data_IF_026678041871
#
_entry.id   IF_026678041871
#
_cell.length_a   1.000
_cell.length_b   1.000
_cell.length_c   1.000
_cell.angle_alpha   90.00
_cell.angle_beta   90.00
_cell.angle_gamma   90.00
#
_symmetry.space_group_name_H-M   'P 1'
#
loop_
_entity.id
_entity.type
_entity.pdbx_description
1 polymer ?
#
# COMPACT_ATOMS: atom_id res chain seq x y z
N UNK A 1 -18.96 -7.36 -10.47
CA UNK A 1 -17.54 -6.09 -10.18
C UNK A 1 -18.83 -5.24 -9.56
N UNK A 2 -18.38 -5.07 -8.14
CA UNK A 2 -18.75 -4.05 -6.96
C UNK A 2 -17.42 -2.87 -6.78
N UNK A 3 -18.27 -1.57 -6.52
CA UNK A 3 -17.03 -0.91 -5.23
C UNK A 3 -16.77 -1.97 -3.71
N UNK A 4 -15.42 -2.04 -3.59
CA UNK A 4 -14.94 -3.27 -2.47
C UNK A 4 -15.74 -2.93 -1.08
N UNK A 5 -16.08 -3.80 -0.67
CA UNK A 5 -16.73 -3.15 1.23
C UNK A 5 -16.20 -4.07 2.08
N UNK A 6 -16.01 -3.58 2.80
CA UNK A 6 -15.63 -4.50 4.55
C UNK A 6 -15.73 -5.33 4.63
N UNK A 7 -17.08 -6.20 3.96
CA UNK A 7 -17.85 -7.68 3.78
C UNK A 7 -16.73 -8.50 3.60
N UNK A 8 -16.25 -7.80 2.02
CA UNK A 8 -15.46 -8.45 1.10
C UNK A 8 -14.78 -9.02 1.70
N UNK A 9 -13.60 -8.82 2.43
CA UNK A 9 -12.16 -8.82 3.14
C UNK A 9 -12.06 -10.35 3.73
N UNK A 10 -13.11 -10.72 4.07
CA UNK A 10 -12.88 -12.48 4.54
C UNK A 10 -12.62 -13.52 3.60
N UNK A 11 -13.34 -12.81 2.41
CA UNK A 11 -13.25 -14.06 0.95
C UNK A 11 -11.73 -13.33 0.42
N UNK A 12 -11.64 -11.97 0.19
CA UNK A 12 -10.59 -11.76 -0.78
C UNK A 12 -9.33 -12.12 -0.20
N UNK A 13 -9.20 -12.09 1.36
CA UNK A 13 -8.05 -12.26 2.20
C UNK A 13 -7.43 -13.87 1.66
N UNK A 14 -9.12 -14.60 2.05
CA UNK A 14 -8.96 -16.56 2.14
C UNK A 14 -8.15 -16.87 0.61
N UNK A 15 -8.26 -15.60 -0.53
CA UNK A 15 -7.58 -15.41 -2.02
C UNK A 15 -6.18 -14.99 -2.04
N UNK A 16 -6.23 -14.21 -1.24
CA UNK A 16 -4.41 -13.69 -1.47
C UNK A 16 -3.71 -14.17 -0.47
N UNK A 17 -3.99 -14.40 0.66
CA UNK A 17 -3.20 -15.09 2.10
C UNK A 17 -2.21 -16.05 1.45
N UNK A 18 -2.55 -16.76 0.25
CA UNK A 18 -1.72 -17.64 -0.34
C UNK A 18 -1.33 -17.26 -1.73
N UNK A 19 -1.24 -15.99 -2.43
CA UNK A 19 -0.57 -15.96 -3.45
C UNK A 19 0.88 -15.00 -2.46
N UNK A 20 1.70 -15.13 -3.78
CA UNK A 20 2.57 -14.50 -3.77
C UNK A 20 3.13 -12.74 -4.95
N UNK A 21 1.65 -12.52 -4.72
CA UNK A 21 1.80 -10.66 -5.33
C UNK A 21 2.66 -10.17 -4.50
N UNK A 22 3.48 -9.40 -5.22
CA UNK A 22 4.47 -7.94 -4.23
C UNK A 22 3.66 -6.56 -4.63
N UNK A 23 2.76 -6.39 -5.32
CA UNK A 23 2.30 -5.13 -5.64
C UNK A 23 1.17 -5.02 -4.44
N UNK A 24 1.44 -3.84 -4.06
CA UNK A 24 0.28 -3.30 -3.21
C UNK A 24 -1.11 -2.88 -3.43
N UNK A 25 -1.27 -2.97 -4.72
CA UNK A 25 -3.13 -3.04 -5.32
C UNK A 25 -3.41 -4.64 -5.02
N UNK A 26 -3.06 -5.54 -4.21
CA UNK A 26 -2.73 -6.91 -4.21
C UNK A 26 -2.95 -6.97 -2.40
N UNK A 27 -3.04 -5.26 -1.58
CA UNK A 27 -3.69 -5.51 -0.38
C UNK A 27 -5.12 -5.53 -0.50
N UNK A 28 -5.92 -6.03 0.42
CA UNK A 28 -7.30 -5.58 0.74
C UNK A 28 -7.83 -4.35 1.03
N UNK A 29 -6.70 -3.52 1.91
CA UNK A 29 -6.94 -2.63 2.32
C UNK A 29 -6.54 -1.64 1.34
N UNK A 30 -5.88 -1.54 0.73
CA UNK A 30 -5.47 -0.52 -0.68
C UNK A 30 -6.71 -0.64 -1.50
N UNK A 31 -6.94 -2.15 -2.05
CA UNK A 31 -8.28 -2.07 -2.78
C UNK A 31 -9.61 -1.50 -2.21
N UNK A 32 -9.78 -1.88 -0.81
CA UNK A 32 -11.05 -0.68 -0.36
C UNK A 32 -10.31 0.68 0.21
N UNK A 33 -9.61 1.26 0.98
CA UNK A 33 -9.28 2.39 1.15
C UNK A 33 -9.61 3.60 0.00
N UNK A 34 -8.67 3.13 -1.30
CA UNK A 34 -8.49 3.75 -2.64
C UNK A 34 -9.74 3.39 -3.64
N UNK A 35 -10.78 2.88 -3.17
CA UNK A 35 -11.75 1.94 -3.97
C UNK A 35 -12.70 3.21 -4.85
N UNK A 36 -12.37 4.03 -4.16
CA UNK A 36 -13.04 5.51 -5.43
C UNK A 36 -11.60 5.86 -6.41
N UNK A 37 -10.79 5.34 -6.58
CA UNK A 37 -9.93 5.08 -7.64
C UNK A 37 -9.24 3.93 -8.35
N UNK A 38 -9.00 3.10 -7.56
CA UNK A 38 -9.26 2.08 -8.36
C UNK A 38 -10.38 0.86 -8.64
N UNK A 39 -11.43 1.61 -8.68
CA UNK A 39 -12.31 1.29 -9.19
C UNK A 39 -13.11 0.00 -8.39
N UNK A 40 -13.61 -0.97 -9.07
CA UNK A 40 -14.53 -2.10 -8.88
C UNK A 40 -13.82 -3.77 -8.69
N UNK A 41 -14.00 -3.95 -7.53
CA UNK A 41 -13.53 -5.48 -6.98
C UNK A 41 -14.39 -6.72 -7.45
N UNK A 42 -14.04 -7.25 -8.03
CA UNK A 42 -14.78 -8.72 -8.31
C UNK A 42 -13.92 -10.11 -8.56
N UNK A 43 -14.75 -11.12 -8.98
CA UNK A 43 -14.05 -12.19 -8.72
C UNK A 43 -14.45 -13.21 -10.13
N UNK A 44 -13.19 -13.46 -10.50
CA UNK A 44 -13.48 -14.34 -11.93
C UNK A 44 -12.96 -15.66 -11.86
N UNK A 45 -14.14 -16.44 -11.55
CA UNK A 45 -13.91 -17.67 -11.23
C UNK A 45 -13.54 -18.24 -9.24
N UNK A 46 -12.43 -18.76 -9.32
CA UNK A 46 -11.54 -18.60 -7.85
C UNK A 46 -10.77 -17.49 -7.84
N UNK A 47 -10.79 -16.45 -8.69
CA UNK A 47 -9.67 -15.59 -8.78
C UNK A 47 -9.82 -14.43 -8.62
N UNK A 48 -9.16 -13.62 -7.71
CA UNK A 48 -9.89 -11.99 -7.25
C UNK A 48 -9.17 -11.54 -8.25
N UNK A 49 -9.85 -10.25 -8.76
CA UNK A 49 -9.34 -9.64 -9.77
C UNK A 49 -10.03 -7.74 -9.70
N UNK A 50 -9.56 -6.88 -9.95
CA UNK A 50 -10.13 -5.40 -10.18
C UNK A 50 -10.54 -4.94 -11.43
N UNK A 51 -11.56 -4.22 -11.42
CA UNK A 51 -11.46 -3.71 -13.11
C UNK A 51 -11.42 -2.21 -11.92
N UNK A 52 -10.68 -0.70 -12.77
CA UNK A 52 -10.30 0.34 -13.15
C UNK A 52 -9.94 0.90 -14.12
N UNK A 53 -10.42 2.57 -14.34
CA UNK A 53 -9.61 3.66 -15.02
C UNK A 53 -8.62 3.55 -14.44
N UNK A 54 -7.67 3.67 -15.75
CA UNK A 54 -6.06 3.89 -15.56
C UNK A 54 -5.80 4.42 -16.79
N UNK A 55 -5.22 5.70 -16.40
CA UNK A 55 -4.94 6.65 -17.65
C UNK A 55 -5.74 6.79 -18.82
N UNK A 56 -7.09 6.84 -18.63
CA UNK A 56 -8.05 7.12 -19.63
C UNK A 56 -8.44 5.78 -20.60
N UNK A 57 -7.90 4.27 -20.17
CA UNK A 57 -8.17 3.23 -20.64
C UNK A 57 -8.87 2.11 -19.06
N UNK A 58 -9.96 1.35 -19.33
CA UNK A 58 -10.72 0.48 -18.51
C UNK A 58 -8.91 -0.59 -18.31
N UNK A 59 -8.68 -0.99 -17.48
CA UNK A 59 -7.73 -2.00 -16.98
C UNK A 59 -8.23 -2.59 -16.20
N UNK A 60 -7.56 -4.64 -16.05
CA UNK A 60 -7.98 -5.02 -14.78
C UNK A 60 -6.82 -5.02 -14.40
N UNK A 61 -6.87 -5.71 -12.77
CA UNK A 61 -5.66 -6.69 -11.89
C UNK A 61 -5.50 -7.85 -12.53
N UNK A 62 -4.22 -8.35 -12.88
CA UNK A 62 -4.18 -9.65 -13.24
C UNK A 62 -4.38 -10.87 -12.01
N UNK A 63 -5.31 -11.92 -12.29
CA UNK A 63 -6.14 -12.41 -11.75
C UNK A 63 -5.73 -13.32 -10.13
N UNK A 64 -5.78 -12.78 -8.99
CA UNK A 64 -5.20 -12.92 -8.16
C UNK A 64 -5.20 -14.30 -7.60
N UNK A 65 -4.97 -15.26 -7.22
CA UNK A 65 -5.75 -16.46 -6.75
C UNK A 65 -5.06 -17.81 -7.29
N UNK A 66 -5.35 -19.46 -7.17
CA UNK A 66 -4.93 -20.56 -7.19
C UNK A 66 -5.91 -21.05 -8.58
N UNK A 67 -7.18 -20.71 -8.54
CA UNK A 67 -8.57 -21.15 -9.32
C UNK A 67 -7.67 -21.27 -10.87
N UNK A 68 -8.36 -21.17 -12.21
CA UNK A 68 -7.84 -22.09 -13.24
C UNK A 68 -7.79 -20.58 -13.94
N UNK A 69 -6.85 -20.12 -14.53
CA UNK A 69 -6.25 -18.66 -14.75
C UNK A 69 -6.72 -18.92 -15.87
N UNK A 70 -6.94 -19.81 -17.09
CA UNK A 70 -7.83 -19.39 -18.35
C UNK A 70 -9.26 -19.25 -18.10
N UNK A 71 -9.63 -19.71 -17.06
CA UNK A 71 -11.17 -19.42 -16.77
C UNK A 71 -11.43 -17.91 -16.07
N UNK A 72 -10.77 -17.15 -15.68
CA UNK A 72 -10.39 -15.84 -15.14
C UNK A 72 -9.88 -15.42 -16.24
N UNK A 73 -9.44 -15.47 -16.83
CA UNK A 73 -9.17 -14.30 -18.39
C UNK A 73 -10.14 -14.44 -19.11
N UNK A 74 -10.87 -15.84 -19.74
CA UNK A 74 -12.09 -15.61 -20.05
C UNK A 74 -13.12 -14.94 -19.43
N UNK A 75 -13.71 -14.97 -18.37
CA UNK A 75 -14.41 -14.19 -17.96
C UNK A 75 -13.93 -12.60 -17.60
N UNK A 76 -12.82 -12.32 -17.19
CA UNK A 76 -12.23 -10.62 -17.36
C UNK A 76 -12.76 -10.18 -18.94
N UNK A 77 -12.28 -11.16 -20.24
CA UNK A 77 -12.58 -10.67 -21.62
C UNK A 77 -14.01 -10.68 -21.47
N UNK A 78 -14.91 -11.33 -21.00
CA UNK A 78 -16.43 -11.49 -21.25
C UNK A 78 -16.93 -10.27 -20.68
N UNK A 79 -16.31 -9.89 -19.39
CA UNK A 79 -16.32 -8.44 -18.73
C UNK A 79 -16.32 -6.82 -19.44
N UNK A 80 -15.14 -7.11 -19.82
CA UNK A 80 -14.00 -6.15 -20.80
C UNK A 80 -14.89 -5.93 -22.10
N UNK A 81 -15.41 -6.56 -22.81
CA UNK A 81 -16.58 -7.17 -24.05
C UNK A 81 -17.58 -6.46 -23.95
N UNK A 82 -18.63 -6.57 -23.10
CA UNK A 82 -19.55 -6.40 -22.06
C UNK A 82 -19.71 -4.34 -22.04
N UNK A 83 -18.80 -3.98 -21.49
CA UNK A 83 -18.05 -2.50 -21.47
C UNK A 83 -17.91 -2.34 -22.78
N UNK A 84 -17.42 -2.70 -23.53
CA UNK A 84 -16.88 -2.09 -24.79
C UNK A 84 -15.82 -1.66 -25.10
N UNK A 85 -15.13 -2.76 -24.25
CA UNK A 85 -12.83 -2.31 -24.17
C UNK A 85 -12.83 -3.45 -25.14
N UNK A 86 -11.23 -3.38 -25.43
CA UNK A 86 -10.42 -4.69 -25.29
C UNK A 86 -9.85 -4.65 -24.21
N UNK A 87 -9.73 -6.11 -23.21
CA UNK A 87 -8.96 -6.79 -22.67
C UNK A 87 -7.34 -6.16 -22.17
N UNK A 88 -7.46 -5.32 -21.27
CA UNK A 88 -5.97 -5.05 -20.88
C UNK A 88 -5.97 -5.41 -19.21
N UNK A 89 -4.68 -5.65 -19.26
CA UNK A 89 -3.87 -6.46 -17.71
C UNK A 89 -2.84 -5.51 -17.12
N UNK A 90 -3.34 -5.39 -15.50
CA UNK A 90 -2.01 -4.60 -14.98
C UNK A 90 -1.57 -5.13 -13.78
N UNK A 91 -0.56 -4.88 -13.77
CA UNK A 91 0.42 -5.42 -12.48
C UNK A 91 0.79 -6.77 -12.10
N UNK A 92 1.62 -6.81 -13.40
CA UNK A 92 2.34 -8.56 -14.28
C UNK A 92 3.77 -8.16 -13.62
N UNK A 93 4.07 -9.21 -12.73
CA UNK A 93 5.19 -9.49 -12.72
C UNK A 93 5.96 -10.34 -13.74
N UNK A 94 7.21 -10.38 -14.00
CA UNK A 94 7.82 -11.50 -14.96
C UNK A 94 7.30 -12.74 -14.76
N UNK A 95 7.13 -13.41 -13.65
CA UNK A 95 6.68 -14.51 -13.43
C UNK A 95 5.21 -14.87 -14.37
N UNK A 96 4.68 -13.85 -13.75
CA UNK A 96 3.03 -13.90 -13.90
C UNK A 96 2.44 -13.63 -15.63
N UNK A 97 3.38 -12.59 -15.85
CA UNK A 97 3.73 -12.52 -17.31
C UNK A 97 4.42 -13.55 -18.53
N UNK A 98 5.15 -14.59 -17.63
CA UNK A 98 5.31 -15.77 -18.05
C UNK A 98 4.37 -16.79 -18.42
N UNK A 99 3.46 -16.96 -17.12
CA UNK A 99 2.52 -17.76 -17.07
C UNK A 99 1.15 -17.34 -18.00
N UNK A 100 1.19 -16.28 -18.18
CA UNK A 100 0.18 -15.43 -19.07
C UNK A 100 0.78 -15.96 -20.80
N UNK A 101 1.70 -15.44 -21.11
CA UNK A 101 2.41 -15.98 -22.46
C UNK A 101 2.28 -17.83 -22.50
N UNK A 102 2.72 -18.37 -21.78
CA UNK A 102 2.08 -19.69 -21.79
C UNK A 102 1.06 -20.26 -22.36
N UNK A 103 -0.10 -19.29 -21.28
CA UNK A 103 -1.46 -19.62 -21.52
C UNK A 103 -2.25 -19.33 -23.28
N UNK A 104 -1.39 -18.10 -23.67
CA UNK A 104 -1.92 -16.94 -24.88
C UNK A 104 -0.44 -16.80 -25.54
N UNK A 105 0.17 -17.94 -26.11
CA UNK A 105 1.42 -17.35 -26.69
C UNK A 105 1.21 -16.17 -28.21
N UNK A 106 1.95 -15.14 -27.99
CA UNK A 106 1.76 -13.92 -28.98
C UNK A 106 0.31 -13.22 -28.95
N UNK A 107 -0.71 -13.47 -27.72
CA UNK A 107 -1.90 -12.81 -28.17
C UNK A 107 -2.20 -11.65 -27.35
N UNK A 108 -1.27 -10.99 -26.71
CA UNK A 108 -0.71 -10.12 -25.66
C UNK A 108 0.13 -9.07 -25.85
N UNK A 109 0.12 -7.63 -25.83
CA UNK A 109 1.64 -7.27 -26.16
C UNK A 109 1.91 -6.47 -24.67
N UNK A 110 3.04 -6.49 -24.16
CA UNK A 110 3.74 -6.23 -22.67
C UNK A 110 4.29 -4.88 -22.89
N UNK A 111 4.25 -3.99 -21.73
CA UNK A 111 4.57 -2.42 -21.68
C UNK A 111 5.10 -2.74 -20.28
N UNK A 112 6.82 -2.28 -19.71
CA UNK A 112 7.00 -1.71 -18.58
C UNK A 112 6.56 -0.68 -18.14
N UNK A 113 5.64 -0.30 -17.52
CA UNK A 113 5.27 0.72 -16.71
C UNK A 113 6.19 1.05 -15.36
N UNK A 114 7.36 1.95 -15.70
CA UNK A 114 8.24 2.46 -14.39
C UNK A 114 7.24 3.27 -13.51
N UNK A 115 6.79 4.15 -13.78
CA UNK A 115 5.75 5.10 -12.77
C UNK A 115 4.35 3.92 -11.84
N UNK A 116 4.75 2.44 -11.93
CA UNK A 116 3.79 1.99 -11.54
C UNK A 116 5.09 0.60 -11.13
N UNK A 117 5.98 1.10 -10.43
CA UNK A 117 6.85 0.24 -9.61
C UNK A 117 6.84 0.35 -8.48
N UNK A 118 6.46 -0.48 -7.04
CA UNK A 118 6.65 -0.32 -6.16
C UNK A 118 7.99 -0.15 -5.65
N UNK A 119 8.06 0.62 -4.70
CA UNK A 119 8.94 0.35 -3.29
C UNK A 119 9.36 -0.99 -2.44
N UNK A 120 9.80 -2.10 -2.51
CA UNK A 120 10.11 -3.11 -2.16
C UNK A 120 11.38 -3.61 -1.39
N UNK A 121 11.35 -3.39 -0.04
CA UNK A 121 12.42 -3.14 0.92
C UNK A 121 12.28 -4.67 1.54
N UNK A 122 13.51 -5.07 2.05
CA UNK A 122 13.12 -6.43 3.20
C UNK A 122 12.93 -5.74 4.31
N UNK A 123 12.51 -6.68 5.02
CA UNK A 123 11.63 -6.11 6.71
C UNK A 123 13.41 -5.86 7.45
N UNK A 124 13.92 -6.68 7.35
CA UNK A 124 15.67 -6.57 8.01
C UNK A 124 16.27 -4.81 7.22
N UNK A 125 16.26 -4.73 6.23
CA UNK A 125 16.86 -3.47 5.95
C UNK A 125 16.60 -2.52 6.45
N UNK A 126 15.41 -2.64 6.43
CA UNK A 126 14.38 -1.11 7.18
C UNK A 126 14.28 -1.13 8.68
N UNK A 127 14.60 -2.42 8.96
CA UNK A 127 14.22 -2.22 10.96
C UNK A 127 15.78 -2.39 10.72
N UNK A 128 16.67 -2.90 10.55
CA UNK A 128 18.45 -2.82 10.94
C UNK A 128 18.92 -1.83 10.48
N UNK A 129 18.11 -1.41 9.07
CA UNK A 129 19.67 0.49 8.72
C UNK A 129 20.45 -0.08 8.28
N UNK A 130 21.45 -1.47 8.16
CA UNK A 130 22.77 -1.56 7.81
C UNK A 130 23.17 -0.97 6.50
N UNK A 131 24.16 -1.47 6.15
CA UNK A 131 25.45 -0.78 5.07
C UNK A 131 25.58 0.67 4.73
N UNK A 132 26.43 0.52 3.81
CA UNK A 132 26.09 2.15 3.56
C UNK A 132 24.99 2.62 2.85
N UNK A 133 24.48 2.06 1.82
CA UNK A 133 23.37 2.63 1.05
C UNK A 133 22.31 3.40 2.20
N UNK A 134 22.19 3.01 3.37
CA UNK A 134 21.15 3.02 4.40
C UNK A 134 22.23 4.17 5.71
N UNK A 135 23.01 4.33 5.52
CA UNK A 135 23.86 5.15 6.83
C UNK A 135 23.35 6.43 6.30
N UNK A 136 22.79 7.12 5.65
CA UNK A 136 21.79 8.40 5.95
C UNK A 136 20.48 8.61 7.09
N UNK A 137 19.71 7.12 6.70
CA UNK A 137 18.98 7.05 7.26
C UNK A 137 19.25 6.49 8.79
N UNK A 138 20.44 6.07 9.17
CA UNK A 138 20.62 5.43 10.12
C UNK A 138 21.33 7.03 11.41
N UNK A 139 21.78 7.79 10.33
CA UNK A 139 22.60 8.76 11.11
C UNK A 139 20.79 10.02 11.57
N UNK A 140 20.10 9.90 10.56
CA UNK A 140 19.16 10.74 10.87
C UNK A 140 18.42 10.30 11.93
N UNK A 141 18.00 8.72 12.03
CA UNK A 141 17.49 7.97 13.47
C UNK A 141 18.27 8.77 15.18
N UNK A 142 20.08 8.42 14.61
CA UNK A 142 20.63 8.85 15.37
C UNK A 142 20.51 9.84 16.37
N UNK A 143 20.60 11.25 15.05
CA UNK A 143 20.25 12.77 15.46
C UNK A 143 19.42 12.45 16.27
N UNK A 144 17.83 12.21 15.63
CA UNK A 144 16.46 12.21 16.47
C UNK A 144 16.65 12.04 17.85
N UNK A 145 17.12 10.41 18.20
CA UNK A 145 17.63 9.71 19.29
C UNK A 145 17.89 11.43 20.36
N UNK A 146 19.50 11.59 19.95
CA UNK A 146 19.95 12.64 20.81
C UNK A 146 19.33 13.93 21.22
N UNK A 147 18.65 14.33 19.77
CA UNK A 147 17.43 15.28 19.86
C UNK A 147 16.55 15.35 21.06
N UNK A 148 15.68 14.24 21.15
CA UNK A 148 14.67 13.44 21.77
C UNK A 148 14.67 12.71 22.33
N UNK A 149 15.35 12.93 23.65
CA UNK A 149 15.81 11.83 24.95
C UNK A 149 14.17 11.14 25.68
N UNK A 150 13.58 11.91 25.09
CA UNK A 150 11.83 11.21 25.95
C UNK A 150 11.24 10.48 24.55
N UNK A 151 11.66 10.19 23.52
CA UNK A 151 10.66 9.48 22.20
C UNK A 151 10.32 8.31 22.88
N UNK A 152 9.05 7.72 22.17
CA UNK A 152 8.59 7.22 22.39
C UNK A 152 7.82 6.28 21.31
N UNK A 153 7.52 4.97 21.34
CA UNK A 153 6.57 4.56 19.99
C UNK A 153 5.18 4.18 20.81
N UNK A 154 4.34 4.02 20.20
CA UNK A 154 3.20 3.09 20.84
C UNK A 154 2.20 2.69 19.79
N UNK A 155 1.40 1.43 19.94
CA UNK A 155 0.63 0.67 18.81
C UNK A 155 -0.51 1.83 18.38
N UNK A 156 -0.85 1.97 17.37
CA UNK A 156 -2.67 3.07 17.59
C UNK A 156 -3.96 2.13 17.98
N UNK A 157 -4.12 3.06 18.56
CA UNK A 157 -5.39 2.31 19.20
C UNK A 157 -6.68 3.13 19.69
N UNK A 158 -7.38 2.66 19.62
CA UNK A 158 -8.99 3.70 19.95
C UNK A 158 -8.75 4.50 20.76
N UNK A 159 -7.98 4.69 21.38
CA UNK A 159 -7.39 5.44 22.69
C UNK A 159 -7.04 6.96 22.46
N UNK A 160 -5.89 6.29 21.24
CA UNK A 160 -4.82 8.11 21.23
C UNK A 160 -4.94 7.81 19.41
N UNK A 161 -5.95 7.17 19.09
CA UNK A 161 -6.78 7.71 17.72
C UNK A 161 -6.92 8.92 17.27
N UNK A 162 -7.62 9.64 18.31
CA UNK A 162 -8.09 11.15 18.20
C UNK A 162 -6.51 11.79 18.33
N UNK A 163 -5.35 11.25 18.44
CA UNK A 163 -4.47 12.16 18.37
C UNK A 163 -3.56 12.10 17.57
N UNK A 164 -3.91 10.89 16.99
CA UNK A 164 -2.96 10.63 15.58
C UNK A 164 -4.01 11.44 14.43
N UNK A 165 -5.38 11.95 14.67
CA UNK A 165 -6.26 12.61 13.65
C UNK A 165 -5.86 14.02 13.56
N UNK A 166 -5.44 14.21 15.14
CA UNK A 166 -4.93 16.24 15.59
C UNK A 166 -3.79 16.10 14.48
N UNK A 167 -2.84 15.42 14.59
CA UNK A 167 -1.58 15.15 14.08
C UNK A 167 -1.57 15.63 12.81
N UNK A 168 -2.50 14.60 11.91
CA UNK A 168 -2.99 14.76 10.62
C UNK A 168 -3.67 16.13 10.38
N UNK A 169 -4.19 16.44 10.93
CA UNK A 169 -5.03 17.54 10.70
C UNK A 169 -4.22 19.12 10.48
N UNK A 170 -3.05 19.06 11.58
CA UNK A 170 -2.13 19.98 11.51
C UNK A 170 -1.44 19.95 10.00
N UNK A 171 -1.03 18.20 9.93
CA UNK A 171 0.16 18.80 8.42
C UNK A 171 -0.70 18.44 7.55
N UNK A 172 -2.05 19.24 6.99
CA UNK A 172 -2.52 19.23 6.36
C UNK A 172 -2.72 20.42 6.03
N UNK A 173 -3.10 20.51 7.13
CA UNK A 173 -3.25 22.33 7.09
C UNK A 173 -2.17 23.56 6.42
N UNK A 174 -0.44 22.44 7.12
CA UNK A 174 0.64 22.88 6.67
C UNK A 174 1.04 22.76 5.62
N UNK A 175 0.68 21.59 4.78
CA UNK A 175 1.02 21.49 3.43
C UNK A 175 -0.22 21.90 2.57
N UNK A 176 -1.15 21.87 2.40
CA UNK A 176 -2.00 21.69 1.33
C UNK A 176 -1.36 23.68 0.65
N UNK A 177 -1.35 24.67 1.40
CA UNK A 177 -1.50 25.94 1.24
C UNK A 177 -0.35 25.92 0.03
N UNK A 178 1.07 24.98 -0.09
CA UNK A 178 1.88 25.33 -0.42
C UNK A 178 2.23 23.92 -1.68
N UNK A 179 0.88 23.28 -2.06
CA UNK A 179 0.93 22.67 -3.23
C UNK A 179 0.31 22.70 -4.76
N UNK A 180 0.18 23.11 -5.60
CA UNK A 180 -0.16 23.11 -7.01
C UNK A 180 -1.79 22.69 -7.00
N UNK A 181 -2.72 22.85 -7.84
CA UNK A 181 -4.25 22.23 -8.50
C UNK A 181 -3.94 20.53 -7.95
N UNK A 182 -3.03 20.22 -9.14
CA UNK A 182 -3.18 18.87 -9.28
C UNK A 182 -2.77 17.72 -7.82
N UNK A 183 -1.85 18.24 -7.13
CA UNK A 183 -1.27 18.05 -6.10
C UNK A 183 -2.21 18.28 -4.83
N UNK A 184 -3.47 19.02 -4.76
CA UNK A 184 -4.19 18.89 -4.23
C UNK A 184 -5.15 18.45 -3.87
N UNK A 185 -5.41 17.79 -5.49
CA UNK A 185 -6.66 17.04 -5.63
C UNK A 185 -6.35 15.51 -5.37
N UNK A 186 -4.93 15.00 -5.27
CA UNK A 186 -4.21 13.98 -5.26
C UNK A 186 -4.28 13.70 -3.21
N UNK A 187 -3.85 15.05 -2.38
CA UNK A 187 -4.02 14.91 -1.46
C UNK A 187 -5.43 15.06 -0.56
N UNK A 188 -6.44 15.58 -1.39
CA UNK A 188 -7.59 15.22 -1.19
C UNK A 188 -8.15 13.49 -1.17
N UNK A 189 -7.90 12.83 -2.33
CA UNK A 189 -8.15 11.59 -2.26
C UNK A 189 -7.31 10.80 -1.31
N UNK A 190 -5.67 11.02 -0.81
CA UNK A 190 -5.40 10.73 0.62
C UNK A 190 -5.85 10.88 1.85
N UNK A 191 -6.10 11.72 1.60
CA UNK A 191 -7.00 12.30 3.23
C UNK A 191 -8.21 11.50 3.25
N UNK A 192 -9.12 11.18 2.06
CA UNK A 192 -10.14 10.26 1.89
C UNK A 192 -9.88 8.96 2.88
N UNK A 193 -8.92 8.51 2.34
CA UNK A 193 -8.36 7.09 2.52
C UNK A 193 -8.01 7.13 3.55
N UNK A 194 -6.91 7.71 4.02
CA UNK A 194 -6.91 8.16 5.66
C UNK A 194 -7.89 7.87 6.52
N UNK A 195 -8.84 8.77 6.36
CA UNK A 195 -10.12 8.84 7.06
C UNK A 195 -11.08 7.67 7.50
N UNK A 196 -10.70 6.90 6.00
CA UNK A 196 -11.34 5.15 5.58
C UNK A 196 -10.79 4.86 6.66
N UNK A 197 -9.24 4.81 6.48
CA UNK A 197 -8.43 3.89 7.34
C UNK A 197 -8.42 3.56 8.85
N UNK A 198 -8.90 4.99 9.46
CA UNK A 198 -8.99 5.39 11.10
C UNK A 198 -10.55 4.85 10.91
N UNK A 199 -11.34 5.21 10.10
CA UNK A 199 -12.85 4.36 10.61
C UNK A 199 -13.00 3.05 10.36
N UNK A 200 -12.45 2.36 9.46
CA UNK A 200 -12.02 0.75 9.70
C UNK A 200 -10.97 0.31 10.11
N UNK A 201 -10.26 0.89 10.97
CA UNK A 201 -8.82 0.54 11.08
C UNK A 201 -8.97 -1.19 11.57
N UNK A 202 -10.26 -1.94 12.73
CA UNK A 202 -10.53 -3.18 13.37
C UNK A 202 -10.24 -4.07 12.00
N UNK A 203 -11.82 -3.16 11.36
CA UNK A 203 -12.84 -3.89 10.34
C UNK A 203 -11.78 -4.83 8.91
N UNK A 204 -10.21 -3.58 8.86
CA UNK A 204 -9.45 -3.86 7.74
C UNK A 204 -8.04 -4.60 8.44
N UNK A 205 -8.12 -4.80 9.69
CA UNK A 205 -7.17 -5.64 10.61
C UNK A 205 -5.64 -4.87 10.14
N UNK A 206 -5.46 -3.65 10.17
CA UNK A 206 -4.78 -2.74 10.35
C UNK A 206 -3.86 -3.22 11.41
N UNK A 207 -2.45 -2.41 11.10
CA UNK A 207 -1.73 -2.29 12.22
C UNK A 207 -1.15 -0.91 12.24
N UNK A 208 -0.87 -0.19 12.96
CA UNK A 208 -0.14 1.14 13.08
C UNK A 208 0.64 1.56 14.51
N UNK A 209 1.40 2.30 14.29
CA UNK A 209 2.39 2.64 14.81
C UNK A 209 2.74 4.10 15.13
N UNK A 210 2.42 5.28 16.05
CA UNK A 210 2.86 6.27 16.27
C UNK A 210 4.23 6.81 16.73
N UNK A 211 4.76 7.63 16.69
CA UNK A 211 5.86 7.88 17.36
C UNK A 211 5.55 9.67 18.00
N UNK A 212 5.78 9.77 19.06
CA UNK A 212 6.26 10.62 20.05
C UNK A 212 7.77 11.71 20.39
N UNK A 213 7.59 12.42 20.39
CA UNK A 213 8.91 13.59 20.63
C UNK A 213 9.41 13.60 22.08
N UNK A 214 8.34 12.76 23.01
CA UNK A 214 7.62 13.05 24.45
C UNK A 214 6.98 14.01 25.09
N UNK A 215 6.25 15.03 24.08
CA UNK A 215 5.51 16.05 24.13
C UNK A 215 4.04 15.65 23.39
N UNK A 216 4.42 15.68 21.95
CA UNK A 216 3.46 14.85 21.13
C UNK A 216 3.56 14.15 20.23
N UNK A 217 2.88 13.46 19.27
CA UNK A 217 2.77 12.74 18.11
C UNK A 217 3.30 13.72 17.24
N UNK A 218 4.30 13.38 16.66
CA UNK A 218 4.86 14.08 15.68
C UNK A 218 5.25 12.85 14.14
N UNK A 219 4.72 11.36 14.32
CA UNK A 219 4.62 10.69 12.92
C UNK A 219 3.64 9.40 13.21
N UNK A 220 3.67 9.23 12.62
CA UNK A 220 2.54 7.90 12.41
C UNK A 220 2.64 6.98 11.09
N UNK A 221 2.81 5.66 11.30
CA UNK A 221 3.00 4.62 10.35
C UNK A 221 1.72 3.64 9.97
N UNK A 222 1.02 2.88 9.05
CA UNK A 222 0.01 2.46 9.18
C UNK A 222 -0.16 1.57 7.93
N UNK A 223 -0.41 0.08 8.27
CA UNK A 223 -0.52 -0.71 6.85
C UNK A 223 -1.17 -2.06 7.18
N UNK A 224 -1.22 -3.22 6.42
CA UNK A 224 -1.80 -4.18 6.66
C UNK A 224 -0.92 -5.02 6.18
N UNK A 225 -1.58 -6.59 6.61
CA UNK A 225 -0.52 -7.90 5.81
C UNK A 225 -1.08 -8.16 4.48
N UNK A 226 -0.46 -8.13 3.66
CA UNK A 226 -0.71 -8.49 2.20
C UNK A 226 -1.51 -10.11 2.00
N UNK A 227 0.01 -11.02 2.19
CA UNK A 227 -0.04 -11.84 2.48
C UNK A 227 0.84 -12.55 3.13
N UNK A 228 1.90 -14.10 3.37
CA UNK A 228 2.21 -14.33 3.91
C UNK A 228 3.97 -13.85 3.73
N UNK A 229 4.05 -13.57 2.77
CA UNK A 229 5.65 -12.78 2.72
C UNK A 229 5.82 -11.69 2.43
N UNK A 230 4.58 -10.93 2.14
CA UNK A 230 4.40 -9.49 2.04
C UNK A 230 3.51 -8.62 2.67
N UNK A 231 4.03 -6.99 3.47
CA UNK A 231 3.42 -6.38 4.11
C UNK A 231 3.07 -5.17 3.31
N UNK A 232 1.95 -4.38 2.97
CA UNK A 232 1.72 -2.46 3.03
C UNK A 232 1.93 -2.20 3.80
N UNK A 233 2.99 -0.68 3.68
CA UNK A 233 3.26 0.39 4.51
C UNK A 233 2.05 1.26 3.33
N UNK A 234 0.90 1.13 3.66
CA UNK A 234 0.22 2.38 2.93
C UNK A 234 -0.02 3.93 3.58
N UNK A 235 0.28 4.01 4.80
CA UNK A 235 0.81 5.44 5.02
C UNK A 235 1.91 5.87 5.86
N UNK A 236 2.24 6.51 5.67
CA UNK A 236 3.58 6.72 6.26
C UNK A 236 3.44 8.52 6.46
N UNK A 237 2.99 9.07 7.74
CA UNK A 237 3.23 10.71 7.86
C UNK A 237 4.07 10.95 8.76
N UNK A 238 4.70 12.33 9.19
CA UNK A 238 5.64 12.70 10.13
C UNK A 238 6.33 14.31 9.44
N UNK A 239 5.79 15.47 10.57
CA UNK A 239 6.15 16.20 10.42
C UNK A 239 7.68 16.50 9.82
N UNK A 240 7.82 17.28 8.61
CA UNK A 240 8.97 17.74 8.05
C UNK A 240 9.45 18.25 8.44
N UNK A 241 9.72 19.77 9.61
CA UNK A 241 10.24 20.60 11.02
C UNK A 241 10.97 19.70 11.52
N UNK A 242 10.15 18.14 11.68
CA UNK A 242 11.19 17.57 13.13
C UNK A 242 12.16 16.20 12.45
N UNK A 243 13.50 16.70 12.33
CA UNK A 243 14.68 15.78 11.83
C UNK A 243 14.75 14.68 12.29
N UNK A 244 14.54 13.97 11.05
CA UNK A 244 14.80 12.61 11.54
C UNK A 244 13.36 11.65 11.72
N UNK A 245 12.17 12.44 11.56
CA UNK A 245 10.87 11.90 12.21
C UNK A 245 10.55 10.40 11.28
N UNK A 246 10.65 10.80 9.77
CA UNK A 246 10.31 9.87 8.93
C UNK A 246 11.29 8.69 8.90
N UNK A 247 12.50 8.57 9.15
CA UNK A 247 13.42 7.76 9.15
C UNK A 247 13.38 6.60 10.82
N UNK A 248 12.62 7.90 12.00
CA UNK A 248 12.06 6.58 12.98
C UNK A 248 10.86 5.66 12.74
N UNK A 249 9.92 6.55 12.40
CA UNK A 249 8.91 6.03 12.43
C UNK A 249 8.95 4.54 11.56
N UNK A 250 9.51 4.89 10.39
CA UNK A 250 9.92 3.77 9.38
C UNK A 250 10.73 2.81 10.24
N UNK A 251 11.34 2.79 10.82
CA UNK A 251 11.85 1.96 11.63
C UNK A 251 11.75 1.55 12.69
N UNK A 252 11.05 1.98 13.46
CA UNK A 252 9.91 1.65 14.48
C UNK A 252 9.09 0.47 13.73
N UNK A 253 8.21 1.02 12.87
CA UNK A 253 7.60 0.89 12.59
C UNK A 253 7.73 -0.82 11.72
N UNK A 254 8.77 -0.91 10.80
CA UNK A 254 9.41 -2.23 10.85
C UNK A 254 10.10 -3.01 11.65
N UNK A 255 10.20 -2.79 12.40
CA UNK A 255 10.47 -3.80 13.54
C UNK A 255 9.33 -4.21 14.41
N UNK A 256 8.28 -3.62 14.39
CA UNK A 256 7.42 -3.60 15.26
C UNK A 256 6.26 -4.47 14.37
N UNK A 257 6.43 -4.75 13.02
CA UNK A 257 6.45 -5.57 11.85
C UNK A 257 6.83 -7.04 12.23
N UNK A 258 8.78 -7.04 12.01
CA UNK A 258 9.23 -7.82 12.66
C UNK A 258 9.03 -8.64 13.65
N UNK A 259 8.75 -8.60 14.74
CA UNK A 259 8.40 -9.02 16.10
C UNK A 259 6.94 -9.13 15.96
N UNK A 260 5.76 -8.72 15.20
CA UNK A 260 4.39 -9.44 14.91
C UNK A 260 3.90 -10.80 14.20
N UNK A 261 5.04 -10.08 12.89
CA UNK A 261 4.75 -11.25 11.69
C UNK A 261 6.29 -12.11 11.51
N UNK A 262 6.92 -12.72 12.19
CA UNK A 262 8.07 -12.72 11.84
C UNK A 262 8.52 -14.04 10.61
N UNK A 263 7.56 -14.26 9.73
CA UNK A 263 7.56 -14.72 8.49
C UNK A 263 7.13 -13.92 7.45
N UNK A 264 6.79 -12.60 7.51
CA UNK A 264 6.93 -11.68 6.31
C UNK A 264 8.13 -11.48 6.49
N UNK A 265 8.68 -11.17 5.02
CA UNK A 265 9.99 -11.16 4.22
C UNK A 265 10.13 -9.59 3.76
N UNK A 266 8.77 -8.91 3.12
CA UNK A 266 9.33 -7.61 2.01
C UNK A 266 7.78 -6.84 2.79
N UNK A 267 8.61 -5.55 2.99
CA UNK A 267 7.87 -4.49 3.34
C UNK A 267 7.49 -3.87 2.02
N UNK A 268 6.33 -3.70 1.51
CA UNK A 268 5.91 -2.58 0.00
C UNK A 268 5.63 -1.39 0.61
N UNK A 269 6.06 -0.63 -0.18
CA UNK A 269 5.93 1.18 0.20
C UNK A 269 4.94 2.07 -0.74
N UNK A 270 4.66 0.94 -1.72
CA UNK A 270 3.25 1.40 -2.61
C UNK A 270 4.27 2.53 -3.66
N UNK A 271 3.42 2.55 -5.18
CA UNK A 271 4.56 3.03 -6.24
C UNK A 271 5.42 4.45 -6.05
N UNK A 272 6.31 4.75 -7.11
CA UNK A 272 6.97 5.39 -6.87
C UNK A 272 6.72 7.18 -7.52
N UNK A 273 5.20 6.71 -7.80
CA UNK A 273 4.66 7.79 -8.83
C UNK A 273 5.23 8.69 -10.14
N UNK A 274 6.47 8.04 -10.19
CA UNK A 274 6.79 8.68 -11.55
C UNK A 274 8.19 10.09 -10.60
N UNK A 275 8.12 10.12 -9.93
CA UNK A 275 9.00 11.45 -8.97
C UNK A 275 10.75 10.97 -9.33
N UNK A 276 11.03 11.99 -10.22
CA UNK A 276 12.80 11.84 -10.03
C UNK A 276 13.14 12.43 -8.95
N UNK A 277 13.99 11.29 -7.73
CA UNK A 277 14.13 12.16 -6.49
C UNK A 277 15.44 12.41 -6.77
#
# INVERSE_FOLDING_TARGET
FHKAEAADRAWAHEILKNCAYPGAEYAFSCMYLWSDYFGELGRAGERLTQHAPWRGREVYLYPAGTGDLREAIEAIRADAAERGNPLRLRSLTNETRAELEALYPGKFEFTACRNSYDYIYTVEELSELHGKKLQSKRNHCNRFEDEFPDWFTAPITDENLPQCHEMLRIWYETHEPAVNAQELDQLQLEKAALQRAFDHFDELEMDGLLLSDGERIIAFSMGSRMNRDYYDVGFEKAFPDVNGAYAMINREFSRMIAEKYPEVRFLNREDDMGSEG
#
